data_IF_776712228534
#
_entry.id   IF_776712228534
#
_cell.length_a   1.000
_cell.length_b   1.000
_cell.length_c   1.000
_cell.angle_alpha   90.00
_cell.angle_beta   90.00
_cell.angle_gamma   90.00
#
_symmetry.space_group_name_H-M   'P 1'
#
loop_
_entity.id
_entity.type
_entity.pdbx_description
1 polymer ?
#
# COMPACT_ATOMS: atom_id res chain seq x y z
N UNK A 1 -35.85 22.77 -39.77
CA UNK A 1 -34.88 21.63 -38.83
C UNK A 1 -33.34 22.44 -38.37
N UNK A 2 -32.92 22.36 -37.22
CA UNK A 2 -31.68 22.94 -37.35
C UNK A 2 -30.68 22.03 -37.23
N UNK A 3 -29.89 21.83 -37.89
CA UNK A 3 -28.58 20.75 -38.41
C UNK A 3 -27.80 20.72 -37.01
N UNK A 4 -28.13 19.97 -35.27
CA UNK A 4 -26.89 20.38 -34.57
C UNK A 4 -25.95 19.44 -34.89
N UNK A 5 -25.07 20.33 -34.99
CA UNK A 5 -23.66 19.87 -35.43
C UNK A 5 -22.64 18.98 -34.29
N UNK A 6 -23.07 17.50 -34.57
CA UNK A 6 -21.88 16.80 -32.76
C UNK A 6 -20.78 18.07 -33.16
N UNK A 7 -20.40 18.68 -32.20
CA UNK A 7 -18.73 19.12 -31.97
C UNK A 7 -18.08 18.20 -31.46
N UNK A 8 -17.06 17.90 -32.24
CA UNK A 8 -16.39 16.73 -31.96
C UNK A 8 -15.55 17.19 -30.17
N UNK A 9 -16.15 16.62 -29.14
CA UNK A 9 -15.58 16.55 -27.60
C UNK A 9 -14.91 15.78 -27.51
N UNK A 10 -13.57 15.97 -26.72
CA UNK A 10 -12.51 15.37 -26.11
C UNK A 10 -11.32 14.59 -27.12
N UNK A 11 -9.82 14.97 -26.64
CA UNK A 11 -9.48 14.25 -27.48
C UNK A 11 -9.03 12.73 -27.24
N UNK A 12 -7.45 12.48 -27.79
CA UNK A 12 -6.82 10.85 -27.69
C UNK A 12 -7.80 10.46 -26.49
N UNK A 13 -8.65 9.33 -26.28
CA UNK A 13 -9.14 8.87 -24.92
C UNK A 13 -10.22 9.23 -24.23
N UNK A 14 -11.09 10.38 -24.28
CA UNK A 14 -11.71 10.83 -23.85
C UNK A 14 -11.31 12.06 -22.83
N UNK A 15 -9.73 12.09 -22.46
CA UNK A 15 -9.10 12.79 -22.10
C UNK A 15 -9.19 14.57 -22.31
N UNK A 16 -9.64 15.31 -21.52
CA UNK A 16 -9.55 16.95 -21.91
C UNK A 16 -8.13 17.38 -22.18
N UNK A 17 -8.28 18.04 -23.23
CA UNK A 17 -6.65 19.25 -23.23
C UNK A 17 -5.89 19.71 -21.47
N UNK A 18 -7.08 20.46 -21.36
CA UNK A 18 -6.67 20.68 -19.84
C UNK A 18 -5.92 19.44 -18.96
N UNK A 19 -7.13 18.37 -18.36
CA UNK A 19 -6.83 17.40 -17.79
C UNK A 19 -5.01 16.47 -18.19
N UNK A 20 -4.94 16.54 -19.65
CA UNK A 20 -3.55 15.98 -20.27
C UNK A 20 -2.54 16.44 -20.01
N UNK A 21 -2.82 18.17 -19.37
CA UNK A 21 -1.64 19.08 -19.44
C UNK A 21 -1.47 18.97 -18.16
N UNK A 22 -2.79 18.73 -17.25
CA UNK A 22 -2.37 18.23 -15.33
C UNK A 22 -1.91 16.88 -15.39
N UNK A 23 -1.98 15.74 -15.98
CA UNK A 23 -1.32 14.81 -16.21
C UNK A 23 0.47 15.05 -16.23
N UNK A 24 0.68 15.86 -17.68
CA UNK A 24 2.19 15.64 -18.06
C UNK A 24 3.10 16.69 -16.76
N UNK A 25 2.15 17.54 -16.06
CA UNK A 25 2.88 18.15 -15.41
C UNK A 25 3.44 17.68 -14.36
N UNK A 26 2.02 16.90 -13.39
CA UNK A 26 2.31 16.18 -12.53
C UNK A 26 3.15 14.68 -12.74
N UNK A 27 3.53 14.29 -13.78
CA UNK A 27 4.56 13.46 -13.72
C UNK A 27 5.81 14.15 -14.38
N UNK A 28 6.27 15.55 -14.90
CA UNK A 28 7.15 16.36 -14.54
C UNK A 28 7.24 16.64 -13.27
N UNK A 29 7.19 17.23 -12.34
CA UNK A 29 7.14 17.36 -11.04
C UNK A 29 7.56 16.30 -10.17
N UNK A 30 6.61 14.71 -10.33
CA UNK A 30 7.51 13.74 -9.88
C UNK A 30 8.83 13.15 -10.53
N UNK A 31 9.16 13.29 -11.37
CA UNK A 31 10.30 12.64 -11.94
C UNK A 31 11.28 13.67 -11.89
N UNK A 32 11.29 15.06 -11.69
CA UNK A 32 12.80 15.74 -11.00
C UNK A 32 12.43 15.87 -9.61
N UNK A 33 11.70 15.24 -8.77
CA UNK A 33 12.04 14.96 -7.41
C UNK A 33 12.64 13.73 -7.09
N UNK A 34 11.72 12.72 -7.81
CA UNK A 34 12.11 11.17 -7.61
C UNK A 34 12.51 10.52 -8.52
N UNK A 35 13.00 11.24 -9.70
CA UNK A 35 13.31 10.30 -10.69
C UNK A 35 12.14 9.38 -11.58
N UNK A 36 12.44 8.86 -12.45
CA UNK A 36 11.96 8.09 -13.42
C UNK A 36 11.94 6.75 -13.38
N UNK A 37 12.54 5.72 -12.17
CA UNK A 37 12.66 4.65 -11.67
C UNK A 37 11.61 4.06 -10.77
N UNK A 38 10.91 3.11 -11.14
CA UNK A 38 9.51 2.58 -10.31
C UNK A 38 10.06 1.49 -9.52
N UNK A 39 10.07 1.10 -8.30
CA UNK A 39 10.35 -0.25 -7.47
C UNK A 39 8.97 -0.86 -7.26
N UNK A 40 8.83 -1.80 -7.41
CA UNK A 40 7.63 -2.66 -6.85
C UNK A 40 7.59 -3.63 -5.97
N UNK A 41 6.68 -3.36 -5.15
CA UNK A 41 7.07 -4.59 -3.71
C UNK A 41 5.74 -5.51 -4.24
N UNK A 42 5.51 -6.61 -4.74
CA UNK A 42 4.27 -7.55 -4.71
C UNK A 42 3.77 -7.99 -3.03
N UNK A 43 2.56 -7.53 -2.67
CA UNK A 43 2.23 -8.00 -1.25
C UNK A 43 2.14 -9.43 -1.32
N UNK A 44 2.03 -10.24 -0.18
CA UNK A 44 2.39 -11.51 0.36
C UNK A 44 0.85 -12.00 0.62
N UNK A 45 0.03 -11.55 0.47
CA UNK A 45 -1.54 -11.78 0.94
C UNK A 45 -1.99 -12.06 -0.45
N UNK A 46 -1.47 -11.97 -2.06
CA UNK A 46 -2.10 -12.12 -2.70
C UNK A 46 -1.17 -13.39 -3.43
N UNK A 47 -2.30 -14.26 -4.15
CA UNK A 47 -1.70 -15.50 -4.89
C UNK A 47 -1.83 -15.51 -6.23
N UNK A 48 -1.16 -15.60 -7.06
CA UNK A 48 -1.59 -15.59 -8.47
C UNK A 48 -0.53 -16.72 -9.12
N UNK A 49 -1.38 -17.93 -9.92
CA UNK A 49 -0.72 -18.70 -10.39
C UNK A 49 0.25 -19.58 -9.32
N UNK A 50 0.23 -19.21 -7.79
CA UNK A 50 0.88 -20.05 -7.09
C UNK A 50 2.18 -19.61 -6.71
N UNK A 51 2.17 -17.95 -7.13
CA UNK A 51 3.04 -17.38 -6.76
C UNK A 51 2.87 -16.36 -6.05
N UNK A 52 3.48 -16.11 -4.86
CA UNK A 52 3.02 -15.02 -3.77
C UNK A 52 4.05 -14.13 -3.60
N UNK A 53 3.70 -12.93 -3.26
CA UNK A 53 4.80 -11.40 -3.30
C UNK A 53 5.36 -11.87 -1.93
N UNK A 54 6.56 -11.51 -2.25
CA UNK A 54 7.64 -11.14 -0.96
C UNK A 54 7.81 -10.37 0.26
N UNK A 55 6.88 -9.66 0.47
CA UNK A 55 6.21 -8.32 0.85
C UNK A 55 4.86 -9.09 1.93
N UNK A 56 5.01 -9.73 3.00
CA UNK A 56 3.66 -10.03 3.65
C UNK A 56 3.12 -8.71 4.26
N UNK A 57 1.75 -8.49 4.91
CA UNK A 57 1.41 -7.38 5.74
C UNK A 57 1.05 -8.04 6.93
N UNK A 58 1.50 -7.05 7.52
CA UNK A 58 1.34 -7.69 9.19
C UNK A 58 -0.26 -6.33 9.70
N UNK A 59 -0.90 -6.81 10.48
CA UNK A 59 -1.79 -6.16 11.53
C UNK A 59 -1.38 -6.29 12.65
N UNK A 60 -1.40 -4.69 13.41
CA UNK A 60 -0.85 -4.39 14.72
C UNK A 60 -2.19 -4.34 15.55
N UNK A 61 -3.38 -4.62 14.93
CA UNK A 61 -4.43 -4.85 15.96
C UNK A 61 -4.90 -6.01 15.59
N UNK A 62 -4.19 -7.13 15.19
CA UNK A 62 -5.02 -7.85 14.17
C UNK A 62 -6.17 -8.07 13.35
N UNK A 63 -6.98 -8.98 13.95
CA UNK A 63 -8.34 -8.93 12.96
C UNK A 63 -9.54 -7.56 13.52
N UNK A 64 -8.88 -6.55 14.38
CA UNK A 64 -9.72 -5.49 14.98
C UNK A 64 -9.63 -4.53 14.22
N UNK A 65 -11.14 -4.03 13.87
CA UNK A 65 -11.17 -2.61 13.38
C UNK A 65 -11.97 -1.48 14.16
N UNK A 66 -11.89 -0.47 14.69
CA UNK A 66 -13.11 0.24 15.44
C UNK A 66 -13.92 0.93 14.47
N UNK A 67 -13.20 1.51 13.48
CA UNK A 67 -14.43 2.11 12.62
C UNK A 67 -15.27 1.36 11.65
N UNK A 68 -14.53 -0.15 11.23
CA UNK A 68 -15.52 -0.85 10.82
C UNK A 68 -16.16 -0.38 9.42
N UNK A 69 -15.45 0.25 8.83
CA UNK A 69 -16.51 1.25 7.62
C UNK A 69 -16.59 0.65 6.58
N UNK A 70 -17.57 1.48 5.53
CA UNK A 70 -18.53 0.61 4.95
C UNK A 70 -17.47 -0.53 3.89
N UNK A 71 -16.75 -0.14 3.62
CA UNK A 71 -15.51 -0.28 2.52
C UNK A 71 -15.32 -1.71 2.89
N UNK A 72 -14.27 -2.32 3.85
CA UNK A 72 -13.82 -3.20 3.87
C UNK A 72 -14.46 -4.11 5.26
N UNK A 73 -15.32 -2.94 6.33
CA UNK A 73 -15.93 -3.85 7.38
C UNK A 73 -14.56 -5.04 8.02
N UNK A 74 -13.32 -4.37 7.99
CA UNK A 74 -12.45 -5.05 8.78
C UNK A 74 -11.94 -6.37 8.20
N UNK A 75 -13.00 -6.60 7.12
CA UNK A 75 -12.44 -8.24 6.33
C UNK A 75 -11.18 -8.29 5.65
N UNK A 76 -10.20 -7.15 5.38
CA UNK A 76 -8.83 -7.28 5.05
C UNK A 76 -8.07 -7.29 5.81
N UNK A 77 -8.26 -7.58 6.87
CA UNK A 77 -7.29 -7.52 8.03
C UNK A 77 -7.09 -9.28 8.36
N UNK A 78 -7.94 -10.20 8.00
CA UNK A 78 -7.91 -11.43 8.46
C UNK A 78 -6.91 -11.99 7.14
N UNK A 79 -6.77 -11.14 6.26
CA UNK A 79 -5.34 -12.30 5.43
C UNK A 79 -3.77 -11.18 5.58
N UNK A 80 -4.39 -10.57 6.95
CA UNK A 80 -2.63 -10.23 7.28
C UNK A 80 -2.33 -11.04 8.62
N UNK A 81 -0.70 -11.15 8.59
CA UNK A 81 -0.40 -11.23 9.75
C UNK A 81 -0.41 -11.01 11.26
N UNK A 82 -1.38 -11.42 12.11
CA UNK A 82 -1.34 -10.22 13.35
C UNK A 82 -0.81 -10.33 14.34
N UNK A 83 0.28 -8.98 14.63
CA UNK A 83 1.46 -8.87 15.72
C UNK A 83 1.36 -7.62 16.05
N UNK A 84 1.16 -6.92 17.32
CA UNK A 84 0.37 -6.13 18.23
C UNK A 84 1.99 -5.71 18.57
N UNK A 85 3.28 -6.70 19.22
CA UNK A 85 4.30 -6.49 19.84
C UNK A 85 5.53 -6.51 19.67
N UNK A 86 6.24 -5.34 19.56
CA UNK A 86 8.27 -5.17 18.52
C UNK A 86 8.53 -6.45 18.54
N UNK A 87 8.71 -7.07 19.83
CA UNK A 87 9.93 -8.26 20.08
C UNK A 87 9.22 -9.18 19.26
N UNK A 88 8.02 -9.67 18.90
CA UNK A 88 7.14 -10.60 17.80
C UNK A 88 7.54 -10.16 16.75
N UNK A 89 7.52 -9.25 16.32
CA UNK A 89 7.45 -8.52 15.07
C UNK A 89 9.25 -8.99 14.39
N UNK A 90 10.24 -8.74 15.48
CA UNK A 90 11.41 -8.83 15.23
C UNK A 90 11.94 -10.38 15.32
N UNK A 91 11.06 -11.15 15.88
CA UNK A 91 11.24 -12.43 16.03
C UNK A 91 10.91 -13.30 14.63
N UNK A 92 9.51 -12.68 14.09
CA UNK A 92 8.98 -12.93 12.74
C UNK A 92 9.79 -12.47 11.36
N UNK A 93 10.76 -11.17 11.50
CA UNK A 93 11.63 -10.84 10.55
C UNK A 93 12.82 -11.73 10.61
N UNK A 94 13.34 -12.24 11.45
CA UNK A 94 14.54 -12.77 11.96
C UNK A 94 14.18 -14.69 10.54
N UNK A 95 13.12 -15.10 10.98
CA UNK A 95 12.75 -15.72 10.22
C UNK A 95 12.56 -15.61 8.61
N UNK A 96 11.61 -14.74 8.10
CA UNK A 96 11.26 -14.18 7.18
C UNK A 96 12.50 -13.84 6.28
N UNK A 97 13.75 -13.33 6.95
CA UNK A 97 15.08 -13.26 6.47
C UNK A 97 15.99 -14.79 5.84
N UNK A 98 15.24 -15.38 6.28
CA UNK A 98 15.97 -16.74 6.47
C UNK A 98 14.86 -16.95 5.01
N UNK A 99 13.66 -16.78 4.35
CA UNK A 99 13.19 -17.68 3.50
C UNK A 99 13.12 -16.59 2.51
N UNK A 100 13.87 -15.25 2.65
CA UNK A 100 14.02 -14.60 1.57
C UNK A 100 12.96 -13.33 1.27
N UNK A 101 12.09 -12.91 2.57
CA UNK A 101 11.35 -11.88 1.89
C UNK A 101 12.12 -10.92 2.22
N UNK A 102 11.81 -9.50 1.55
CA UNK A 102 12.41 -8.67 1.06
C UNK A 102 12.18 -7.31 2.16
N UNK A 103 10.39 -7.52 2.61
CA UNK A 103 10.18 -6.42 3.27
C UNK A 103 8.57 -6.66 4.09
N UNK A 104 8.65 -5.70 4.99
CA UNK A 104 7.15 -5.81 5.44
C UNK A 104 6.08 -4.83 5.21
N UNK A 105 4.78 -5.12 5.38
CA UNK A 105 3.59 -3.92 5.20
C UNK A 105 3.03 -3.82 6.86
N UNK A 106 3.36 -2.85 7.43
CA UNK A 106 2.76 -2.54 8.86
C UNK A 106 1.54 -1.55 8.35
N UNK A 107 0.24 -2.50 9.21
CA UNK A 107 -1.12 -1.88 9.21
C UNK A 107 -1.64 -2.20 10.03
N UNK A 108 -3.19 -2.35 9.78
CA UNK A 108 -3.84 -2.64 10.96
C UNK A 108 -5.48 -1.98 11.06
N UNK A 109 -6.52 -2.04 11.50
CA UNK A 109 -7.70 -1.48 11.81
C UNK A 109 -7.22 -0.27 12.42
N UNK A 110 -8.09 0.55 11.68
CA UNK A 110 -8.59 2.13 12.37
C UNK A 110 -8.81 2.53 14.21
N UNK A 111 -8.43 2.94 14.62
CA UNK A 111 -9.57 3.45 15.33
C UNK A 111 -10.95 4.43 15.27
N UNK A 112 -11.44 5.21 16.16
CA UNK A 112 -12.26 6.13 15.77
C UNK A 112 -11.66 6.88 15.79
N UNK A 113 -11.28 7.31 15.71
CA UNK A 113 -10.11 8.84 14.89
C UNK A 113 -9.45 8.82 13.48
N UNK A 114 -9.79 7.20 12.90
CA UNK A 114 -9.68 7.07 11.33
C UNK A 114 -7.96 6.75 11.28
N UNK A 115 -7.05 6.64 12.36
CA UNK A 115 -5.91 5.95 11.73
C UNK A 115 -5.36 5.03 12.87
N UNK A 116 -4.16 4.57 11.75
CA UNK A 116 -3.77 2.85 12.35
C UNK A 116 -2.90 3.20 13.95
N UNK A 117 -3.04 2.21 15.24
CA UNK A 117 -2.28 2.46 16.31
C UNK A 117 -0.77 1.59 15.79
N UNK A 118 0.02 2.48 15.49
CA UNK A 118 1.55 1.83 14.28
C UNK A 118 2.51 2.15 15.89
N UNK A 119 2.01 2.97 17.00
CA UNK A 119 3.32 3.19 17.69
C UNK A 119 3.37 2.27 18.81
N UNK A 120 2.89 0.94 18.59
CA UNK A 120 3.41 -0.06 19.66
C UNK A 120 4.59 -1.02 19.03
N UNK A 121 4.30 -0.81 17.85
CA UNK A 121 5.61 -1.58 16.86
C UNK A 121 6.64 -0.87 16.24
N UNK A 122 6.14 0.84 16.42
CA UNK A 122 7.28 2.06 16.07
C UNK A 122 9.12 1.51 16.40
N UNK A 123 9.04 1.27 17.58
CA UNK A 123 10.43 0.68 18.21
C UNK A 123 11.30 -0.34 17.50
N UNK A 124 10.84 -0.98 16.46
CA UNK A 124 11.08 -2.29 16.20
C UNK A 124 11.26 -1.75 14.82
N UNK A 125 11.22 -0.53 13.99
CA UNK A 125 11.22 -0.17 12.35
C UNK A 125 12.75 0.21 12.27
N UNK A 126 13.43 0.71 13.24
CA UNK A 126 15.43 0.68 13.03
C UNK A 126 16.05 -0.56 13.02
N UNK A 127 15.92 -1.57 13.50
CA UNK A 127 15.79 -2.34 13.56
C UNK A 127 15.27 -3.72 12.36
N UNK A 128 14.44 -3.55 11.80
CA UNK A 128 13.88 -4.30 10.43
C UNK A 128 15.23 -3.75 9.66
N UNK A 129 15.25 -2.23 9.61
CA UNK A 129 15.81 -1.52 8.24
C UNK A 129 17.05 -2.23 8.56
N UNK A 130 17.69 -2.55 9.47
CA UNK A 130 19.26 -2.77 9.92
C UNK A 130 19.13 -4.10 9.16
N UNK A 131 18.32 -5.00 9.40
CA UNK A 131 18.34 -6.45 9.35
C UNK A 131 18.04 -6.67 7.61
N UNK A 132 18.00 -5.45 6.96
CA UNK A 132 17.57 -5.34 5.45
C UNK A 132 16.16 -5.27 4.62
N UNK A 133 14.78 -4.74 5.98
CA UNK A 133 13.98 -5.21 5.44
C UNK A 133 13.52 -3.48 4.81
N UNK A 134 12.59 -4.11 3.54
CA UNK A 134 12.47 -2.32 2.83
C UNK A 134 10.24 -2.56 4.68
N UNK A 135 10.09 -1.34 4.85
CA UNK A 135 8.86 -1.59 5.56
C UNK A 135 8.82 0.06 5.64
#
# INVERSE_FOLDING_TARGET
MKAETLKAQSGLLGVSDELAKKIRQSAQISWQNLGKKITFYLPGMFNLYGLTGKYPAISVTGHHCDLNCKHCKGKLLRSMVPCANPKKLLELASKWREEGIEGVLLSGGSTLDGYVPLQRVLPAVPILKEMGFYV
#
